data_IF_728849574696
#
_entry.id   IF_728849574696
#
_cell.length_a   1.000
_cell.length_b   1.000
_cell.length_c   1.000
_cell.angle_alpha   90.00
_cell.angle_beta   90.00
_cell.angle_gamma   90.00
#
_symmetry.space_group_name_H-M   'P 1'
#
loop_
_entity.id
_entity.type
_entity.pdbx_description
1 polymer ?
#
# COMPACT_ATOMS: atom_id res chain seq x y z
N UNK A 1 5.58 30.65 -26.95
CA UNK A 1 4.31 29.48 -27.36
C UNK A 1 4.45 28.15 -27.56
N UNK A 2 5.30 27.51 -28.39
CA UNK A 2 5.44 26.04 -28.67
C UNK A 2 6.24 25.48 -27.47
N UNK A 3 7.05 26.08 -26.51
CA UNK A 3 7.49 25.42 -25.17
C UNK A 3 6.89 25.44 -24.10
N UNK A 4 5.40 26.12 -23.70
CA UNK A 4 4.42 26.28 -22.47
C UNK A 4 3.77 25.58 -23.27
N UNK A 5 3.36 25.04 -24.21
CA UNK A 5 2.43 23.83 -24.42
C UNK A 5 3.08 22.58 -24.13
N UNK A 6 4.45 22.21 -24.85
CA UNK A 6 4.78 21.22 -24.62
C UNK A 6 4.94 20.71 -23.14
N UNK A 7 5.57 21.45 -22.49
CA UNK A 7 5.84 21.77 -20.53
C UNK A 7 4.78 21.33 -20.08
N UNK A 8 3.20 21.98 -20.34
CA UNK A 8 1.95 21.86 -20.10
C UNK A 8 1.26 20.49 -20.72
N UNK A 9 1.66 19.95 -21.73
CA UNK A 9 1.14 18.57 -22.37
C UNK A 9 2.33 17.33 -21.60
N UNK A 10 3.26 18.04 -21.36
CA UNK A 10 4.12 16.77 -20.73
C UNK A 10 3.67 16.83 -19.05
N UNK A 11 3.64 17.84 -18.72
CA UNK A 11 3.13 17.80 -16.56
C UNK A 11 1.82 16.79 -16.68
N UNK A 12 1.01 17.20 -17.58
CA UNK A 12 -0.69 16.50 -17.78
C UNK A 12 -0.47 15.66 -17.77
N UNK A 13 0.40 14.46 -18.90
CA UNK A 13 1.23 13.38 -19.08
C UNK A 13 1.36 12.94 -17.79
N UNK A 14 2.24 13.23 -17.37
CA UNK A 14 2.92 13.10 -16.08
C UNK A 14 2.22 12.89 -14.32
N UNK A 15 1.39 13.89 -14.28
CA UNK A 15 0.14 13.89 -13.16
C UNK A 15 -1.19 12.85 -13.48
N UNK A 16 -1.43 12.62 -15.16
CA UNK A 16 -2.52 11.36 -15.24
C UNK A 16 -1.58 9.96 -15.60
N UNK A 17 -0.37 9.86 -15.29
CA UNK A 17 0.61 8.49 -15.46
C UNK A 17 0.84 8.08 -13.79
N UNK A 18 0.03 8.07 -12.78
CA UNK A 18 0.41 7.64 -11.64
C UNK A 18 0.98 5.58 -11.97
N UNK A 19 2.32 5.79 -11.79
CA UNK A 19 2.81 4.77 -12.53
C UNK A 19 2.71 3.76 -11.04
N UNK A 20 1.64 3.08 -11.08
CA UNK A 20 2.03 1.74 -10.13
C UNK A 20 2.93 0.99 -10.30
N UNK A 21 3.69 0.49 -8.73
CA UNK A 21 4.29 -0.61 -8.62
C UNK A 21 4.02 -1.92 -9.74
N UNK A 22 4.93 -2.22 -10.84
CA UNK A 22 4.61 -3.33 -10.81
C UNK A 22 3.90 -4.81 -9.72
N UNK A 23 2.75 -4.87 -10.33
CA UNK A 23 2.34 -6.07 -9.26
C UNK A 23 2.66 -7.60 -9.61
N UNK A 24 3.12 -8.08 -8.16
CA UNK A 24 3.41 -9.57 -8.49
C UNK A 24 2.34 -10.26 -8.73
N UNK A 25 1.68 -10.97 -9.52
CA UNK A 25 0.82 -11.77 -9.96
C UNK A 25 0.83 -13.10 -10.15
N UNK A 26 1.47 -13.78 -9.97
CA UNK A 26 2.30 -15.15 -10.12
C UNK A 26 3.73 -15.18 -9.09
N UNK A 27 3.87 -16.61 -9.16
CA UNK A 27 4.31 -17.29 -8.55
C UNK A 27 6.19 -17.21 -8.54
N UNK A 28 5.84 -17.25 -10.44
CA UNK A 28 7.09 -16.32 -10.65
C UNK A 28 7.73 -15.34 -10.49
N UNK A 29 7.06 -14.57 -10.28
CA UNK A 29 7.76 -12.59 -9.69
C UNK A 29 7.25 -12.87 -8.95
N UNK A 30 6.87 -13.70 -7.74
CA UNK A 30 7.37 -13.53 -6.51
C UNK A 30 8.69 -14.44 -5.93
N UNK A 31 8.97 -15.53 -6.55
CA UNK A 31 10.36 -15.97 -7.08
C UNK A 31 11.36 -14.76 -7.47
N UNK A 32 11.10 -14.10 -8.29
CA UNK A 32 12.19 -13.30 -8.80
C UNK A 32 12.21 -12.01 -7.79
N UNK A 33 11.26 -12.10 -7.20
CA UNK A 33 11.63 -10.81 -6.12
C UNK A 33 11.95 -10.67 -4.78
N UNK A 34 12.66 -11.82 -4.96
CA UNK A 34 13.12 -11.84 -3.14
C UNK A 34 12.55 -12.11 -2.51
N UNK A 35 11.20 -11.86 -2.30
CA UNK A 35 10.95 -11.21 -0.80
C UNK A 35 10.34 -12.62 0.03
N UNK A 36 10.18 -12.22 1.30
CA UNK A 36 10.05 -13.31 1.72
C UNK A 36 8.75 -13.89 2.10
N UNK A 37 8.59 -15.24 2.31
CA UNK A 37 7.61 -15.77 2.34
C UNK A 37 7.20 -15.76 3.81
N UNK A 38 5.76 -15.68 3.62
CA UNK A 38 5.22 -15.82 5.95
C UNK A 38 4.10 -16.71 5.60
N UNK A 39 3.60 -17.44 7.03
CA UNK A 39 2.75 -18.33 6.99
C UNK A 39 2.24 -18.69 8.32
N UNK A 40 0.91 -18.56 8.92
CA UNK A 40 0.46 -19.29 10.12
C UNK A 40 1.03 -20.47 10.27
N UNK A 41 2.00 -20.85 11.38
CA UNK A 41 2.57 -22.61 11.66
C UNK A 41 3.00 -22.88 10.24
N UNK A 42 3.39 -24.08 10.60
CA UNK A 42 4.26 -25.30 9.81
C UNK A 42 3.65 -25.80 8.25
N UNK A 43 2.03 -25.86 7.97
CA UNK A 43 1.43 -26.35 7.15
C UNK A 43 1.91 -25.78 5.47
N UNK A 44 2.47 -24.74 5.80
CA UNK A 44 2.32 -23.99 4.14
C UNK A 44 4.01 -24.41 3.96
N UNK A 45 4.67 -24.27 4.91
CA UNK A 45 6.35 -24.62 4.56
C UNK A 45 6.40 -26.20 4.31
N UNK A 46 5.76 -26.96 4.74
CA UNK A 46 5.47 -28.32 4.45
C UNK A 46 5.02 -28.26 3.10
N UNK A 47 4.04 -27.69 2.93
CA UNK A 47 2.91 -27.73 1.82
C UNK A 47 4.05 -27.26 0.95
N UNK A 48 4.62 -25.90 0.36
CA UNK A 48 5.86 -25.96 -0.35
C UNK A 48 6.73 -26.68 -0.61
N UNK A 49 7.54 -27.33 0.47
CA UNK A 49 8.21 -28.53 0.60
C UNK A 49 8.18 -29.72 -0.47
N UNK A 50 6.48 -30.08 -0.06
CA UNK A 50 5.68 -30.94 -0.67
C UNK A 50 5.13 -30.74 -2.53
N UNK A 51 5.85 -29.40 -2.91
CA UNK A 51 5.58 -29.00 -3.88
C UNK A 51 5.91 -29.46 -5.20
N UNK A 52 5.51 -29.60 -6.35
CA UNK A 52 5.89 -30.46 -7.32
C UNK A 52 6.86 -29.53 -8.04
N UNK A 53 6.35 -28.32 -8.34
CA UNK A 53 6.64 -27.17 -9.04
C UNK A 53 7.75 -26.73 -8.37
N UNK A 54 9.55 -26.86 -9.29
CA UNK A 54 10.39 -26.36 -8.67
C UNK A 54 10.54 -24.41 -8.09
N UNK A 55 9.66 -23.74 -8.52
CA UNK A 55 9.41 -22.43 -7.95
C UNK A 55 8.72 -22.42 -6.71
N UNK A 56 7.52 -23.32 -6.88
CA UNK A 56 6.94 -22.91 -5.26
C UNK A 56 8.28 -23.70 -4.30
N UNK A 57 8.22 -24.93 -4.29
CA UNK A 57 9.32 -25.88 -3.91
C UNK A 57 11.11 -24.80 -3.55
N UNK A 58 11.44 -23.84 -4.17
CA UNK A 58 12.38 -23.08 -3.66
C UNK A 58 12.08 -21.81 -2.21
N UNK A 59 10.71 -21.31 -2.67
CA UNK A 59 10.39 -20.40 -1.38
C UNK A 59 10.58 -21.00 -0.61
N UNK A 60 10.28 -22.88 -0.06
CA UNK A 60 10.42 -23.00 1.28
C UNK A 60 11.62 -22.95 2.32
N UNK A 61 13.26 -22.39 1.30
CA UNK A 61 14.22 -21.43 1.81
C UNK A 61 14.23 -20.34 2.40
N UNK A 62 13.10 -19.95 2.34
CA UNK A 62 12.64 -18.73 2.51
C UNK A 62 11.34 -18.50 3.55
N UNK A 63 10.65 -19.31 3.28
CA UNK A 63 9.63 -19.70 4.26
C UNK A 63 9.63 -19.16 5.90
N UNK A 64 9.12 -18.62 6.40
CA UNK A 64 9.03 -18.26 7.97
C UNK A 64 7.85 -18.12 8.71
N UNK A 65 7.67 -19.22 9.77
CA UNK A 65 6.75 -19.78 10.65
C UNK A 65 6.35 -18.43 11.25
N UNK A 66 5.05 -18.17 11.69
CA UNK A 66 4.64 -17.37 13.04
C UNK A 66 3.79 -17.93 13.84
N UNK A 67 3.56 -17.51 14.71
CA UNK A 67 2.28 -18.19 15.34
C UNK A 67 1.60 -17.60 15.50
N UNK A 68 1.55 -16.21 15.25
CA UNK A 68 0.30 -15.51 14.92
C UNK A 68 0.09 -14.73 13.45
N UNK A 69 -1.08 -14.14 12.96
CA UNK A 69 -1.04 -13.47 11.61
C UNK A 69 -0.66 -12.07 11.72
N UNK A 70 -0.94 -11.28 13.12
CA UNK A 70 -0.61 -9.92 13.48
C UNK A 70 0.84 -9.23 13.00
N UNK A 71 1.63 -9.91 13.37
CA UNK A 71 3.03 -9.68 13.15
C UNK A 71 3.46 -9.79 11.73
N UNK A 72 2.70 -10.69 10.62
CA UNK A 72 2.97 -10.96 9.37
C UNK A 72 1.85 -9.63 8.86
N UNK A 73 1.18 -9.36 9.13
CA UNK A 73 0.49 -8.24 8.51
C UNK A 73 1.20 -6.65 8.54
N UNK A 74 1.85 -6.40 9.33
CA UNK A 74 2.90 -5.40 9.54
C UNK A 74 3.79 -5.98 8.89
N UNK A 75 4.67 -6.88 8.45
CA UNK A 75 5.74 -6.44 7.43
C UNK A 75 5.60 -6.70 5.85
N UNK A 76 3.96 -7.32 5.99
CA UNK A 76 3.43 -7.09 4.39
C UNK A 76 3.03 -5.95 3.93
N UNK A 77 1.97 -4.79 4.85
CA UNK A 77 2.12 -3.28 4.71
C UNK A 77 3.30 -2.50 4.40
N UNK A 78 4.95 -3.06 4.78
CA UNK A 78 5.72 -2.25 4.86
C UNK A 78 6.53 -3.23 3.47
N UNK A 79 5.94 -3.79 2.84
CA UNK A 79 6.57 -4.33 1.86
C UNK A 79 7.67 -5.59 1.97
N UNK A 80 7.91 -6.25 2.81
CA UNK A 80 9.22 -6.98 3.01
C UNK A 80 8.71 -8.34 3.08
N UNK A 81 7.62 -8.94 3.66
CA UNK A 81 7.13 -10.18 2.84
C UNK A 81 6.14 -10.45 2.74
N UNK A 82 5.25 -11.49 1.92
CA UNK A 82 4.11 -12.19 1.32
C UNK A 82 3.44 -13.02 2.05
N UNK A 83 2.21 -12.53 2.54
CA UNK A 83 1.47 -13.72 3.94
C UNK A 83 0.80 -14.90 2.77
N UNK A 84 0.87 -15.95 2.63
CA UNK A 84 0.43 -17.28 2.36
C UNK A 84 -1.21 -17.45 3.48
N UNK A 85 -1.88 -17.32 2.67
CA UNK A 85 -3.23 -17.58 3.57
C UNK A 85 -4.55 -17.87 2.21
N UNK A 86 -5.39 -18.40 2.84
CA UNK A 86 -6.68 -18.31 1.88
C UNK A 86 -7.49 -17.41 1.20
N UNK A 87 -7.49 -17.33 0.14
CA UNK A 87 -8.04 -16.30 -0.17
C UNK A 87 -9.61 -15.25 -0.02
N UNK A 88 -10.61 -15.62 0.24
CA UNK A 88 -11.36 -15.85 0.85
C UNK A 88 -11.21 -14.91 2.41
N UNK A 89 -10.29 -15.54 3.08
CA UNK A 89 -10.26 -14.89 4.37
C UNK A 89 -9.34 -13.95 4.12
N UNK A 90 -8.07 -14.01 3.17
CA UNK A 90 -7.16 -12.28 2.60
C UNK A 90 -8.46 -11.52 2.19
N UNK A 91 -9.59 -11.78 1.54
CA UNK A 91 -10.39 -10.58 0.63
C UNK A 91 -11.12 -9.98 2.05
N UNK A 92 -11.79 -10.78 2.41
CA UNK A 92 -12.63 -10.66 4.18
C UNK A 92 -11.77 -9.52 4.75
N UNK A 93 -9.82 -10.12 5.53
CA UNK A 93 -9.10 -8.66 6.06
C UNK A 93 -9.09 -7.41 5.39
N UNK A 94 -8.88 -7.82 4.01
CA UNK A 94 -8.32 -6.61 3.04
C UNK A 94 -9.77 -5.55 3.46
N UNK A 95 -10.67 -6.20 3.18
CA UNK A 95 -11.96 -5.50 2.78
C UNK A 95 -12.45 -4.64 4.35
N UNK A 96 -11.78 -5.27 5.58
CA UNK A 96 -12.80 -5.14 6.33
C UNK A 96 -11.37 -4.15 7.41
N UNK A 97 -10.03 -4.65 7.71
CA UNK A 97 -8.94 -3.92 8.34
C UNK A 97 -8.32 -3.25 7.44
N UNK A 98 -7.89 -3.26 6.37
CA UNK A 98 -6.99 -2.11 5.65
C UNK A 98 -7.66 -1.72 4.31
N UNK A 99 -8.65 -1.28 4.32
CA UNK A 99 -10.03 -1.13 3.15
C UNK A 99 -10.12 0.66 3.50
N UNK A 100 -9.56 1.73 3.37
CA UNK A 100 -9.58 3.03 3.74
C UNK A 100 -10.07 4.10 2.84
N UNK A 101 -11.54 4.29 2.98
CA UNK A 101 -12.50 5.37 1.60
C UNK A 101 -12.01 4.37 0.47
N UNK A 102 -12.02 3.50 0.44
CA UNK A 102 -12.27 2.67 -0.88
C UNK A 102 -10.88 1.91 -2.03
N UNK A 103 -9.80 2.49 -0.90
CA UNK A 103 -8.30 1.77 -1.24
C UNK A 103 -8.11 1.13 -0.10
N UNK A 104 -7.45 -0.15 -0.58
CA UNK A 104 -7.06 -1.21 0.20
C UNK A 104 -4.90 -1.42 0.16
N UNK A 105 -4.77 -1.16 1.23
CA UNK A 105 -3.45 -1.16 1.37
C UNK A 105 -3.10 -2.36 1.28
N UNK A 106 -3.31 -3.33 0.99
CA UNK A 106 -2.65 -4.96 0.80
C UNK A 106 -3.29 -5.25 -0.58
N UNK A 107 -2.61 -6.03 -1.22
CA UNK A 107 -3.30 -6.67 -2.40
C UNK A 107 -3.05 -7.85 -2.76
N UNK A 108 -3.52 -8.66 -3.37
CA UNK A 108 -3.90 -10.31 -2.82
C UNK A 108 -3.26 -10.38 -4.63
N UNK A 109 -2.18 -11.92 -4.72
CA UNK A 109 -2.08 -11.94 -5.73
C UNK A 109 -2.90 -12.59 -6.77
N UNK A 110 -3.21 -13.06 -8.03
CA UNK A 110 -3.93 -13.38 -8.80
C UNK A 110 -3.80 -14.86 -8.71
N UNK A 111 -2.48 -15.09 -8.83
CA UNK A 111 -2.41 -16.75 -9.19
C UNK A 111 -2.11 -16.88 -7.56
N UNK A 112 -3.36 -18.24 -7.33
CA UNK A 112 -3.32 -19.49 -6.09
C UNK A 112 -2.10 -21.01 -6.06
N UNK A 113 -1.49 -20.59 -5.04
CA UNK A 113 0.10 -21.48 -5.03
C UNK A 113 -0.29 -22.96 -4.76
N UNK A 114 -1.65 -22.79 -4.01
CA UNK A 114 -2.41 -24.36 -4.33
C UNK A 114 -3.78 -24.01 -4.13
N UNK A 115 -4.66 -25.11 -4.66
CA UNK A 115 -6.34 -25.09 -4.46
C UNK A 115 -6.73 -25.94 -2.99
N UNK A 116 -6.59 -25.38 -2.06
CA UNK A 116 -7.17 -26.34 -1.13
C UNK A 116 -8.79 -26.20 -1.14
N UNK A 117 -9.58 -27.48 -0.18
CA UNK A 117 -11.23 -27.40 -0.02
C UNK A 117 -11.00 -27.63 1.41
N UNK A 118 -12.11 -27.03 2.16
CA UNK A 118 -12.49 -26.83 3.30
C UNK A 118 -13.38 -27.68 3.67
N UNK A 119 -13.30 -28.82 4.61
CA UNK A 119 -14.18 -29.81 4.50
C UNK A 119 -14.58 -29.75 6.35
N UNK A 120 -15.74 -30.57 6.59
CA UNK A 120 -15.94 -30.84 7.70
C UNK A 120 -15.39 -32.21 8.09
N UNK A 121 -14.61 -31.99 9.46
CA UNK A 121 -13.96 -33.75 9.91
C UNK A 121 -14.66 -34.05 10.43
N UNK A 122 -15.14 -35.57 10.01
CA UNK A 122 -15.82 -36.48 10.99
C UNK A 122 -15.17 -37.69 11.46
N UNK A 123 -15.27 -38.67 12.35
CA UNK A 123 -14.37 -39.41 13.44
C UNK A 123 -15.10 -40.38 12.03
N UNK A 124 -13.28 -41.52 11.84
CA UNK A 124 -14.04 -42.50 11.08
C UNK A 124 -15.00 -43.61 11.17
N UNK A 125 -15.56 -43.81 9.62
CA UNK A 125 -16.42 -44.72 9.78
C UNK A 125 -17.64 -44.44 10.75
N UNK A 126 -17.81 -42.41 11.05
CA UNK A 126 -19.28 -42.62 11.75
C UNK A 126 -20.56 -42.63 10.51
N UNK A 127 -21.80 -43.16 10.98
CA UNK A 127 -22.86 -43.09 10.01
C UNK A 127 -23.39 -41.39 9.97
N UNK A 128 -23.05 -40.69 10.57
CA UNK A 128 -23.22 -39.28 10.55
C UNK A 128 -22.93 -38.76 9.03
N UNK A 129 -21.53 -39.34 8.66
CA UNK A 129 -20.64 -38.80 6.99
C UNK A 129 -22.05 -38.53 6.18
N UNK A 130 -22.58 -39.79 6.08
CA UNK A 130 -23.87 -39.80 4.99
C UNK A 130 -24.56 -38.64 4.99
N UNK A 131 -25.23 -38.08 6.03
CA UNK A 131 -26.36 -37.48 6.48
C UNK A 131 -25.45 -35.99 6.01
N UNK A 132 -24.35 -35.73 6.82
CA UNK A 132 -23.69 -34.40 6.27
C UNK A 132 -23.36 -34.12 5.17
N UNK A 133 -22.80 -35.22 4.30
CA UNK A 133 -22.53 -35.04 2.91
C UNK A 133 -23.97 -34.39 2.30
N UNK A 134 -25.34 -35.44 2.52
CA UNK A 134 -26.22 -35.01 1.62
C UNK A 134 -26.99 -33.56 1.94
N UNK A 135 -26.91 -32.93 3.27
CA UNK A 135 -27.19 -31.44 3.66
C UNK A 135 -26.14 -30.66 2.96
N UNK A 136 -25.14 -30.86 2.92
CA UNK A 136 -23.54 -30.25 2.57
C UNK A 136 -23.95 -30.02 1.10
N UNK A 137 -24.26 -30.97 0.34
CA UNK A 137 -25.19 -30.74 -1.13
C UNK A 137 -25.82 -30.24 -1.15
N UNK A 138 -26.79 -30.37 -0.38
CA UNK A 138 -28.61 -29.30 -0.68
C UNK A 138 -27.88 -27.79 -0.41
N UNK A 139 -27.37 -27.86 0.63
CA UNK A 139 -26.42 -25.89 0.72
C UNK A 139 -25.89 -25.27 -0.12
N UNK A 140 -24.88 -26.30 -0.53
CA UNK A 140 -24.77 -25.62 -1.87
C UNK A 140 -25.14 -25.43 -2.91
N UNK A 141 -25.97 -26.56 -3.10
CA UNK A 141 -27.12 -26.72 -4.97
C UNK A 141 -27.68 -25.44 -4.92
N UNK A 142 -28.43 -25.20 -3.22
CA UNK A 142 -29.64 -24.23 -3.42
C UNK A 142 -28.63 -22.63 -3.02
N UNK A 143 -26.86 -22.56 -3.04
CA UNK A 143 -26.55 -21.37 -3.40
C UNK A 143 -26.22 -20.88 -1.72
N UNK A 144 -26.77 -21.57 -0.92
CA UNK A 144 -26.65 -20.88 0.50
C UNK A 144 -25.33 -20.49 1.22
N UNK A 145 -24.73 -21.04 0.75
CA UNK A 145 -22.75 -20.43 1.11
C UNK A 145 -22.51 -19.43 1.06
N UNK A 146 -22.81 -19.62 -0.72
CA UNK A 146 -22.43 -18.26 -1.09
C UNK A 146 -23.22 -17.22 -0.57
N UNK A 147 -24.43 -16.83 -0.64
CA UNK A 147 -25.21 -16.29 0.08
C UNK A 147 -24.26 -16.26 1.60
N UNK A 148 -24.58 -16.80 1.88
CA UNK A 148 -23.67 -16.55 3.68
C UNK A 148 -22.18 -15.82 3.63
N UNK A 149 -21.87 -16.54 2.53
CA UNK A 149 -20.36 -15.56 2.28
C UNK A 149 -20.24 -14.07 2.05
N UNK A 150 -21.34 -14.14 1.13
CA UNK A 150 -21.69 -12.48 0.40
C UNK A 150 -22.30 -11.63 1.78
N UNK A 151 -23.31 -12.19 2.53
CA UNK A 151 -24.04 -11.45 3.52
C UNK A 151 -23.25 -11.33 5.18
N UNK A 152 -22.09 -11.78 4.66
CA UNK A 152 -21.34 -12.03 6.46
C UNK A 152 -19.78 -10.53 5.66
N UNK A 153 -19.70 -10.00 4.44
CA UNK A 153 -18.53 -9.30 3.93
C UNK A 153 -19.35 -7.75 4.72
N UNK A 154 -20.59 -7.50 4.28
CA UNK A 154 -21.05 -6.11 4.57
C UNK A 154 -21.55 -6.30 5.95
N UNK A 155 -21.66 -6.79 6.69
CA UNK A 155 -22.21 -7.25 8.01
C UNK A 155 -21.12 -7.01 9.23
N UNK A 156 -20.05 -8.16 8.63
CA UNK A 156 -18.82 -7.44 9.61
C UNK A 156 -17.94 -6.08 8.84
N UNK A 157 -17.96 -5.25 8.29
CA UNK A 157 -18.12 -3.75 7.77
C UNK A 157 -18.99 -3.03 8.99
N UNK A 158 -20.12 -3.52 9.44
CA UNK A 158 -21.38 -2.41 10.21
C UNK A 158 -20.89 -3.16 11.41
N UNK A 159 -20.43 -4.11 12.26
CA UNK A 159 -19.81 -4.64 13.48
C UNK A 159 -18.20 -4.27 13.39
N UNK A 160 -17.74 -4.02 12.54
CA UNK A 160 -16.17 -3.16 13.03
C UNK A 160 -16.55 -1.82 13.20
N UNK A 161 -17.58 -0.97 12.45
CA UNK A 161 -17.74 0.56 12.97
C UNK A 161 -18.57 0.72 14.02
N UNK A 162 -19.10 -0.29 14.67
CA UNK A 162 -19.90 -0.66 16.40
C UNK A 162 -18.91 -0.71 16.76
N UNK A 163 -17.96 -1.42 16.76
CA UNK A 163 -17.10 -1.97 17.75
C UNK A 163 -15.88 -0.80 18.32
N UNK A 164 -16.40 0.56 17.64
CA UNK A 164 -15.43 1.35 17.80
C UNK A 164 -14.04 1.25 17.37
N UNK A 165 -13.60 -0.38 16.64
CA UNK A 165 -12.65 -0.12 15.81
C UNK A 165 -12.51 0.60 14.44
N UNK A 166 -11.90 1.67 14.59
CA UNK A 166 -11.44 2.44 13.66
C UNK A 166 -10.78 1.80 12.43
N UNK A 167 -11.62 1.96 11.48
CA UNK A 167 -10.98 0.95 10.30
C UNK A 167 -9.45 2.03 9.85
N UNK A 168 -8.39 0.79 9.81
CA UNK A 168 -6.44 1.60 9.89
C UNK A 168 -6.35 1.52 11.40
N UNK A 169 -6.57 1.50 12.43
CA UNK A 169 -6.13 2.11 14.00
C UNK A 169 -5.36 0.93 14.90
N UNK A 170 -5.67 -0.20 13.99
CA UNK A 170 -4.66 -1.38 14.73
C UNK A 170 -3.16 -1.80 13.93
N UNK A 171 -2.42 -0.18 14.02
CA UNK A 171 -1.06 -0.96 13.78
C UNK A 171 -0.04 0.71 14.01
N UNK A 172 -1.30 1.86 14.93
CA UNK A 172 -0.51 3.11 15.30
C UNK A 172 -0.11 2.81 16.57
N UNK A 173 1.94 2.08 16.93
CA UNK A 173 2.47 2.65 18.33
C UNK A 173 2.52 4.45 17.44
N UNK A 174 2.43 4.98 17.99
CA UNK A 174 2.80 6.81 17.73
C UNK A 174 4.46 6.91 17.66
N UNK A 175 5.02 6.18 17.63
CA UNK A 175 6.55 6.01 17.35
C UNK A 175 7.49 5.38 15.96
N UNK A 176 6.47 5.44 15.29
CA UNK A 176 6.62 4.69 13.73
C UNK A 176 6.95 6.32 12.65
N UNK A 177 8.40 5.85 12.42
CA UNK A 177 8.55 7.30 11.59
C UNK A 177 8.13 6.97 10.06
N UNK A 178 7.68 6.18 10.00
CA UNK A 178 7.01 5.57 8.01
C UNK A 178 5.77 6.02 7.83
N UNK A 179 4.97 7.15 8.59
CA UNK A 179 3.75 7.89 8.25
C UNK A 179 3.76 8.87 7.49
N UNK A 180 4.84 9.41 6.78
CA UNK A 180 5.19 11.02 6.45
C UNK A 180 5.47 10.67 4.80
N UNK A 181 5.21 9.25 4.23
CA UNK A 181 5.72 9.10 2.29
C UNK A 181 4.35 8.61 1.97
N UNK A 182 3.53 8.60 2.55
CA UNK A 182 2.38 8.19 1.72
C UNK A 182 1.32 9.15 1.93
N UNK A 183 1.51 9.93 1.87
CA UNK A 183 0.61 11.56 1.17
C UNK A 183 -0.09 11.38 0.13
N UNK A 184 -2.14 10.64 0.61
CA UNK A 184 -2.52 10.62 -0.55
C UNK A 184 -2.91 10.05 -1.19
N UNK A 185 -3.78 9.16 -0.56
CA UNK A 185 -4.78 7.79 -1.53
C UNK A 185 -5.68 7.84 -0.54
N UNK A 186 -6.66 9.10 -0.90
CA UNK A 186 -7.74 8.99 0.00
C UNK A 186 -8.57 9.09 -1.70
N UNK A 187 -9.52 7.76 -2.29
CA UNK A 187 -10.29 7.74 -3.13
C UNK A 187 -11.53 8.03 -2.42
N UNK A 188 -11.84 8.68 -3.11
CA UNK A 188 -13.60 8.95 -3.06
C UNK A 188 -14.13 8.39 -4.29
N UNK A 189 -15.21 7.93 -4.42
CA UNK A 189 -15.67 7.09 -5.76
C UNK A 189 -15.76 7.43 -6.84
N UNK A 190 -15.07 8.82 -7.14
CA UNK A 190 -14.87 9.25 -8.36
C UNK A 190 -13.23 9.35 -8.84
N UNK A 191 -12.84 8.69 -10.00
CA UNK A 191 -11.19 7.83 -9.86
C UNK A 191 -10.57 9.67 -10.03
N UNK A 192 -10.81 10.16 -9.38
CA UNK A 192 -10.04 11.87 -9.15
C UNK A 192 -9.53 11.86 -7.56
N UNK A 193 -8.00 11.24 -8.22
CA UNK A 193 -6.75 11.69 -7.30
C UNK A 193 -6.64 13.39 -7.06
N UNK A 194 -7.29 13.65 -5.65
CA UNK A 194 -6.81 15.11 -5.75
C UNK A 194 -5.50 15.39 -5.37
N UNK A 195 -5.09 16.26 -6.38
CA UNK A 195 -3.63 16.90 -6.29
C UNK A 195 -3.66 17.80 -5.13
N UNK A 196 -2.33 16.84 -4.39
CA UNK A 196 -2.15 17.42 -2.80
C UNK A 196 -1.07 18.46 -3.17
N UNK A 197 -0.91 19.70 -2.06
CA UNK A 197 -0.27 20.84 -2.12
C UNK A 197 1.49 20.12 -2.75
N UNK A 198 1.53 18.85 -1.34
CA UNK A 198 3.23 18.03 -2.21
C UNK A 198 3.49 18.25 -3.29
N UNK A 199 2.67 18.05 -4.34
CA UNK A 199 2.84 18.20 -5.77
C UNK A 199 3.35 19.51 -6.33
N UNK A 200 3.44 20.33 -5.66
CA UNK A 200 3.51 21.91 -6.21
C UNK A 200 4.61 22.43 -5.62
N UNK A 201 4.66 21.83 -4.21
CA UNK A 201 5.88 22.60 -3.47
C UNK A 201 7.04 22.96 -3.96
N UNK A 202 7.53 22.16 -4.73
CA UNK A 202 8.79 23.08 -5.78
C UNK A 202 8.71 23.99 -6.41
N UNK A 203 7.80 24.26 -6.82
CA UNK A 203 7.11 26.08 -7.53
C UNK A 203 7.14 27.13 -6.30
N UNK A 204 6.71 27.11 -5.51
CA UNK A 204 6.94 27.91 -4.12
C UNK A 204 8.47 27.52 -3.70
N UNK A 205 9.24 26.97 -3.60
CA UNK A 205 10.70 26.80 -3.28
C UNK A 205 11.36 27.89 -3.97
N UNK A 206 11.08 27.78 -5.57
CA UNK A 206 11.90 28.86 -6.51
C UNK A 206 11.09 29.60 -6.37
N UNK A 207 10.41 29.95 -6.17
CA UNK A 207 9.74 31.80 -5.59
C UNK A 207 10.35 31.84 -4.62
N UNK A 208 9.99 31.45 -3.89
CA UNK A 208 11.03 31.66 -2.73
C UNK A 208 12.73 32.31 -2.73
N UNK A 209 13.20 31.02 -3.29
CA UNK A 209 14.71 31.76 -3.71
C UNK A 209 14.67 32.48 -4.40
N UNK A 210 13.86 32.71 -5.55
CA UNK A 210 14.05 33.94 -6.12
C UNK A 210 13.97 35.02 -5.32
N UNK A 211 12.93 35.58 -4.79
CA UNK A 211 13.00 36.33 -3.88
C UNK A 211 14.42 36.71 -3.11
N UNK A 212 14.65 35.87 -2.02
CA UNK A 212 15.72 35.66 -1.49
C UNK A 212 16.74 36.18 -2.39
N UNK A 213 17.03 35.89 -3.18
CA UNK A 213 18.34 36.10 -4.39
C UNK A 213 17.93 37.50 -4.91
N UNK A 214 16.94 37.87 -5.15
CA UNK A 214 16.63 39.52 -5.40
C UNK A 214 17.10 40.29 -4.21
N UNK A 215 16.06 40.18 -3.40
CA UNK A 215 17.00 40.81 -1.92
C UNK A 215 17.90 41.20 -1.53
N UNK A 216 18.70 39.12 -1.52
CA UNK A 216 20.47 39.86 -1.69
C UNK A 216 21.11 40.50 -2.52
N UNK A 217 20.76 40.71 -3.88
CA UNK A 217 21.40 41.51 -5.27
C UNK A 217 21.11 42.68 -4.78
N UNK A 218 20.00 43.42 -4.53
CA UNK A 218 19.28 44.58 -3.97
C UNK A 218 20.10 44.90 -2.66
N UNK A 219 20.38 44.37 -1.19
CA UNK A 219 21.59 44.65 -0.52
C UNK A 219 22.65 45.11 -0.57
N UNK A 220 23.34 43.68 -1.90
CA UNK A 220 24.81 44.10 -2.58
C UNK A 220 24.60 45.38 -2.92
N UNK A 221 23.88 45.92 -3.38
CA UNK A 221 23.81 46.91 -4.22
C UNK A 221 23.85 48.14 -3.60
N UNK A 222 22.76 48.31 -2.73
CA UNK A 222 22.73 49.41 -1.61
C UNK A 222 24.72 49.43 -0.40
N UNK A 223 24.81 48.49 -0.17
CA UNK A 223 26.10 48.26 0.16
C UNK A 223 27.04 48.78 0.06
N UNK A 224 27.76 48.74 -1.71
CA UNK A 224 28.52 49.31 -2.77
C UNK A 224 28.31 50.92 -2.49
N UNK A 225 27.04 51.24 -2.78
CA UNK A 225 26.15 52.60 -2.74
C UNK A 225 26.89 53.50 -2.20
N UNK A 226 26.68 52.69 -0.46
CA UNK A 226 26.77 53.82 0.32
C UNK A 226 28.67 54.16 0.19
N UNK A 227 29.07 52.73 0.14
CA UNK A 227 30.64 52.94 0.10
C UNK A 227 31.58 54.00 -0.92
N UNK A 228 30.60 53.84 -2.06
CA UNK A 228 31.15 54.68 -2.78
C UNK A 228 30.84 56.26 -2.86
N UNK A 229 29.52 56.42 -2.36
CA UNK A 229 29.33 58.19 -1.87
C UNK A 229 30.26 58.50 -0.74
N UNK A 230 31.09 57.35 0.09
CA UNK A 230 32.15 58.30 1.14
C UNK A 230 33.17 58.38 0.35
N UNK A 231 33.55 57.41 -0.80
CA UNK A 231 35.17 57.72 -1.07
C UNK A 231 34.95 59.18 -1.94
N UNK A 232 34.31 59.87 -2.57
CA UNK A 232 33.59 60.90 -3.19
C UNK A 232 33.19 62.26 -2.64
N UNK A 233 33.54 62.14 -0.94
CA UNK A 233 33.65 63.95 -0.45
C UNK A 233 35.14 64.27 -0.48
N UNK A 234 35.30 65.57 -2.01
CA UNK A 234 36.32 66.17 -2.59
C UNK A 234 37.26 66.59 -1.67
N UNK A 235 38.67 66.28 -1.66
CA UNK A 235 39.74 67.06 -1.51
C UNK A 235 39.63 68.77 -1.72
N UNK A 236 39.46 69.26 -0.49
CA UNK A 236 39.42 70.84 -0.81
C UNK A 236 40.57 71.33 -1.07
N UNK A 237 40.44 71.83 -2.70
CA UNK A 237 41.42 72.98 -3.31
C UNK A 237 41.57 73.99 -2.30
N UNK A 238 43.10 73.64 -1.34
CA UNK A 238 43.35 74.75 -0.89
C UNK A 238 44.59 75.38 -1.95
N UNK A 239 44.53 77.48 -1.94
CA UNK A 239 45.01 77.93 -2.94
C UNK A 239 44.81 78.29 -4.05
#
# INVERSE_FOLDING_TARGET
MIITIAYSTNLTAFLLVTKQPQSMETIRDLHASGIEVSGVGKFYGDALASASDPYLQSLTHRFQDYSLAEPIFRKVLTGDSVMLQNRPYLEFVAATKFTNRGVSRMRLMKECFAPFNIAMAVQRNSPLKRKFDQVIGWMVSAGLIRHFFLASAPSSRALGKRRGVKPGAEGTNEDDPLYEVTGGLATTATGVIPLSLDHVQGIFFILFFGWLLSMLVFFAEVFVGERSKVKKSPVKVLE
#
